data_IF_224439221583
#
_entry.id   IF_224439221583
#
_cell.length_a   1.000
_cell.length_b   1.000
_cell.length_c   1.000
_cell.angle_alpha   90.00
_cell.angle_beta   90.00
_cell.angle_gamma   90.00
#
_symmetry.space_group_name_H-M   'P 1'
#
loop_
_entity.id
_entity.type
_entity.pdbx_description
1 polymer ?
#
# COMPACT_ATOMS: atom_id res chain seq x y z
N UNK A 1 -36.11 8.71 40.21
CA UNK A 1 -37.06 10.33 39.12
C UNK A 1 -36.48 9.73 37.84
N UNK A 2 -37.88 9.43 37.18
CA UNK A 2 -36.91 9.72 35.62
C UNK A 2 -37.36 11.13 35.11
N UNK A 3 -36.44 11.62 34.32
CA UNK A 3 -36.66 12.47 33.50
C UNK A 3 -36.36 12.39 31.98
N UNK A 4 -37.37 12.34 31.15
CA UNK A 4 -37.38 11.74 29.63
C UNK A 4 -37.36 13.78 29.67
N UNK A 5 -36.13 13.60 27.80
CA UNK A 5 -36.44 14.86 27.15
C UNK A 5 -36.54 14.20 26.05
N UNK A 6 -37.47 14.79 25.30
CA UNK A 6 -37.99 14.87 23.72
C UNK A 6 -37.51 15.11 22.64
N UNK A 7 -37.54 14.33 21.54
CA UNK A 7 -37.55 14.89 19.87
C UNK A 7 -37.72 16.11 19.38
N UNK A 8 -36.70 16.93 18.78
CA UNK A 8 -37.65 17.80 17.48
C UNK A 8 -36.67 17.95 16.44
N UNK A 9 -37.84 17.19 15.40
CA UNK A 9 -37.84 16.98 14.39
C UNK A 9 -38.14 18.83 13.34
N UNK A 10 -36.93 19.14 12.85
CA UNK A 10 -36.73 19.92 11.71
C UNK A 10 -36.73 19.55 10.25
N UNK A 11 -37.63 19.60 9.43
CA UNK A 11 -37.76 19.32 8.06
C UNK A 11 -37.02 20.72 7.64
N UNK A 12 -36.83 20.64 6.58
CA UNK A 12 -36.00 21.73 5.48
C UNK A 12 -35.92 21.76 4.29
N UNK A 13 -37.29 21.80 3.31
CA UNK A 13 -37.25 21.64 2.02
C UNK A 13 -36.09 22.62 1.37
N UNK A 14 -35.53 22.29 0.46
CA UNK A 14 -34.94 22.79 -0.84
C UNK A 14 -35.48 22.34 -2.05
N UNK A 15 -35.42 23.22 -2.48
CA UNK A 15 -36.02 23.46 -4.37
C UNK A 15 -34.90 23.61 -4.95
N UNK A 16 -35.45 22.67 -6.11
CA UNK A 16 -35.23 22.60 -6.97
C UNK A 16 -35.27 23.89 -8.05
N UNK A 17 -33.78 24.63 -8.75
CA UNK A 17 -33.87 25.21 -9.61
C UNK A 17 -33.65 24.55 -11.06
N UNK A 18 -34.27 24.87 -12.24
CA UNK A 18 -33.62 24.09 -13.69
C UNK A 18 -33.15 25.07 -14.55
N UNK A 19 -32.26 25.24 -14.65
CA UNK A 19 -31.38 25.66 -15.65
C UNK A 19 -31.46 25.47 -16.86
N UNK A 20 -32.09 26.15 -18.05
CA UNK A 20 -32.74 25.61 -19.68
C UNK A 20 -30.99 26.07 -20.16
N UNK A 21 -30.24 25.45 -20.89
CA UNK A 21 -29.07 25.45 -21.81
C UNK A 21 -29.85 25.72 -22.92
N UNK A 22 -29.54 26.71 -23.71
CA UNK A 22 -29.92 27.58 -25.40
C UNK A 22 -28.46 26.48 -26.02
N UNK A 23 -28.90 25.77 -26.92
CA UNK A 23 -28.05 25.56 -27.74
C UNK A 23 -27.55 26.42 -29.53
N UNK A 24 -26.58 27.32 -29.08
CA UNK A 24 -25.78 27.94 -30.48
C UNK A 24 -25.44 27.32 -31.50
N UNK A 25 -25.63 26.69 -32.62
CA UNK A 25 -24.86 26.08 -33.58
C UNK A 25 -23.88 27.02 -34.40
N UNK A 26 -22.83 26.06 -34.93
CA UNK A 26 -21.99 26.69 -35.63
C UNK A 26 -21.61 26.03 -36.65
N UNK A 27 -21.68 26.96 -37.96
CA UNK A 27 -21.63 26.86 -39.26
C UNK A 27 -20.58 25.75 -39.64
N UNK A 28 -20.26 24.57 -40.61
CA UNK A 28 -19.54 24.17 -41.18
C UNK A 28 -18.69 24.61 -41.66
N UNK A 29 -17.41 24.47 -42.04
CA UNK A 29 -16.29 25.09 -43.36
C UNK A 29 -15.60 24.23 -43.66
N UNK A 30 -15.89 23.75 -44.73
CA UNK A 30 -15.54 22.84 -45.66
C UNK A 30 -13.57 23.29 -45.53
N UNK A 31 -13.15 22.01 -46.03
CA UNK A 31 -11.48 22.44 -46.12
C UNK A 31 -11.36 21.08 -47.31
N UNK A 32 -10.81 21.06 -48.29
CA UNK A 32 -10.30 20.17 -49.46
C UNK A 32 -8.94 19.11 -48.90
N UNK A 33 -8.93 17.96 -48.80
CA UNK A 33 -7.94 16.83 -48.97
C UNK A 33 -6.53 17.14 -50.02
N UNK A 34 -5.78 17.23 -49.55
CA UNK A 34 -4.64 16.86 -50.08
C UNK A 34 -3.48 15.79 -49.15
N UNK A 35 -4.06 14.64 -49.84
CA UNK A 35 -3.35 12.93 -49.57
C UNK A 35 -1.98 13.72 -49.58
N UNK A 36 -1.26 13.43 -48.44
CA UNK A 36 0.51 13.16 -48.94
C UNK A 36 0.41 11.86 -48.13
N UNK A 37 1.52 10.74 -48.58
CA UNK A 37 1.98 9.79 -48.50
C UNK A 37 2.70 9.89 -47.20
N UNK A 38 2.52 9.40 -46.13
CA UNK A 38 3.79 9.13 -44.90
C UNK A 38 4.76 8.59 -45.63
N UNK A 39 6.21 8.29 -45.42
CA UNK A 39 7.63 7.79 -45.68
C UNK A 39 7.45 7.31 -44.58
N UNK A 40 8.08 6.07 -44.52
CA UNK A 40 8.51 5.25 -43.81
C UNK A 40 8.96 5.49 -42.20
N UNK A 41 8.41 5.73 -41.60
CA UNK A 41 9.22 5.83 -39.92
C UNK A 41 9.61 4.73 -39.12
N UNK A 42 10.45 4.56 -39.09
CA UNK A 42 11.54 3.44 -38.36
C UNK A 42 10.45 2.58 -37.25
N UNK A 43 10.14 1.39 -37.06
CA UNK A 43 9.47 1.15 -35.80
C UNK A 43 10.12 1.32 -35.10
N UNK A 44 10.55 2.05 -33.72
CA UNK A 44 11.18 1.41 -32.10
C UNK A 44 10.49 0.55 -32.14
N UNK A 45 11.02 -0.16 -32.34
CA UNK A 45 10.49 -1.92 -31.29
C UNK A 45 10.36 -1.57 -29.76
N UNK A 46 9.00 -1.40 -29.01
CA UNK A 46 8.93 -1.31 -27.94
C UNK A 46 9.79 -2.54 -27.54
N UNK A 47 10.47 -2.51 -26.39
CA UNK A 47 11.19 -3.64 -25.55
C UNK A 47 9.73 -4.54 -25.06
N UNK A 48 9.37 -5.80 -25.46
CA UNK A 48 8.63 -6.33 -25.14
C UNK A 48 9.46 -6.75 -23.41
N UNK A 49 8.26 -5.84 -22.64
CA UNK A 49 8.65 -6.18 -21.19
C UNK A 49 8.33 -7.39 -21.18
N UNK A 50 9.14 -8.49 -20.95
CA UNK A 50 8.79 -9.81 -20.74
C UNK A 50 8.33 -9.87 -19.32
N UNK A 51 6.82 -10.42 -19.49
CA UNK A 51 6.13 -10.29 -18.06
C UNK A 51 6.78 -12.03 -17.54
N UNK A 52 7.36 -11.81 -16.47
CA UNK A 52 8.23 -13.05 -15.38
C UNK A 52 7.15 -14.21 -15.34
N UNK A 53 6.90 -14.58 -15.71
CA UNK A 53 6.37 -16.13 -15.58
C UNK A 53 5.99 -16.19 -14.39
N UNK A 54 3.88 -16.04 -13.88
CA UNK A 54 3.81 -16.55 -12.70
C UNK A 54 3.44 -18.29 -12.48
N UNK A 55 4.03 -18.45 -11.49
CA UNK A 55 4.32 -19.77 -11.13
C UNK A 55 3.18 -20.09 -9.74
N UNK A 56 2.51 -21.06 -10.13
CA UNK A 56 1.00 -20.87 -9.17
C UNK A 56 1.66 -21.98 -7.86
N UNK A 57 1.69 -21.72 -6.73
CA UNK A 57 1.82 -23.13 -5.26
C UNK A 57 1.13 -23.19 -4.73
N UNK A 58 -0.20 -23.53 -5.38
CA UNK A 58 -1.29 -24.04 -4.63
C UNK A 58 -1.51 -25.58 -3.60
N UNK A 59 -0.39 -25.76 -3.72
CA UNK A 59 0.51 -26.96 -2.89
C UNK A 59 0.49 -26.49 -1.29
N UNK A 60 0.99 -25.07 -1.34
CA UNK A 60 1.48 -24.29 -0.04
C UNK A 60 0.16 -23.58 0.73
N UNK A 61 -1.26 -23.85 0.34
CA UNK A 61 -2.38 -23.56 0.57
C UNK A 61 -2.54 -24.19 1.97
N UNK A 62 -1.94 -25.31 2.20
CA UNK A 62 -1.94 -25.93 3.39
C UNK A 62 -1.84 -25.36 4.60
N UNK A 63 -0.56 -23.92 4.00
CA UNK A 63 -0.03 -23.68 5.65
C UNK A 63 -1.67 -22.14 5.95
N UNK A 64 -2.09 -21.57 4.81
CA UNK A 64 -3.16 -20.81 5.71
C UNK A 64 -3.91 -22.01 6.24
N UNK A 65 -4.80 -23.42 5.71
CA UNK A 65 -5.76 -24.15 5.94
C UNK A 65 -5.07 -24.53 7.36
N UNK A 66 -3.88 -24.65 7.91
CA UNK A 66 -3.53 -25.19 9.11
C UNK A 66 -3.63 -24.32 10.12
N UNK A 67 -3.51 -23.00 9.61
CA UNK A 67 -4.05 -21.97 10.53
C UNK A 67 -5.53 -21.31 10.49
N UNK A 68 -6.30 -21.79 9.66
CA UNK A 68 -7.74 -21.53 10.02
C UNK A 68 -7.95 -20.42 9.18
N UNK A 69 -7.41 -19.72 8.44
CA UNK A 69 -7.19 -18.33 7.97
C UNK A 69 -7.36 -18.67 6.06
N UNK A 70 -8.10 -17.26 5.59
CA UNK A 70 -8.14 -17.43 4.13
C UNK A 70 -6.64 -16.46 3.70
N UNK A 71 -5.88 -16.80 2.72
CA UNK A 71 -4.79 -16.11 2.59
C UNK A 71 -4.11 -16.22 0.99
N UNK A 72 -3.34 -15.19 0.57
CA UNK A 72 -2.45 -15.33 -0.40
C UNK A 72 -1.14 -14.98 -0.47
N UNK A 73 -0.33 -15.46 -1.00
CA UNK A 73 1.27 -15.29 -0.66
C UNK A 73 1.94 -15.12 -1.76
N UNK A 74 2.31 -13.89 -2.15
CA UNK A 74 2.65 -13.58 -3.63
C UNK A 74 4.67 -13.58 -3.20
N UNK A 75 5.74 -14.16 -3.89
CA UNK A 75 6.85 -13.74 -3.59
C UNK A 75 7.60 -13.22 -5.26
N UNK A 76 8.26 -12.73 -5.38
CA UNK A 76 9.22 -12.09 -6.38
C UNK A 76 10.50 -12.31 -6.46
N UNK A 77 11.31 -13.23 -6.94
CA UNK A 77 12.76 -13.72 -6.80
C UNK A 77 13.35 -12.19 -7.73
N UNK A 78 13.87 -11.65 -7.63
CA UNK A 78 14.25 -10.08 -8.44
C UNK A 78 15.26 -10.60 -9.13
N UNK A 79 16.40 -11.64 -9.24
CA UNK A 79 17.20 -11.91 -9.81
C UNK A 79 16.70 -12.64 -11.14
N UNK A 80 15.87 -14.29 -11.00
CA UNK A 80 15.23 -14.35 -11.97
C UNK A 80 13.78 -13.50 -12.54
N UNK A 81 13.17 -12.71 -11.90
CA UNK A 81 11.92 -12.26 -12.43
C UNK A 81 10.91 -12.94 -11.99
N UNK A 82 10.95 -13.61 -11.34
CA UNK A 82 10.18 -15.18 -11.24
C UNK A 82 9.07 -14.61 -10.41
N UNK A 83 7.57 -15.01 -10.41
CA UNK A 83 6.59 -14.84 -9.51
C UNK A 83 6.41 -15.92 -9.34
N UNK A 84 6.17 -16.22 -7.65
CA UNK A 84 5.35 -17.34 -6.96
C UNK A 84 4.26 -16.78 -6.57
N UNK A 85 2.93 -17.49 -6.68
CA UNK A 85 1.88 -16.95 -5.73
C UNK A 85 1.39 -18.60 -5.53
N UNK A 86 0.04 -18.20 -4.02
CA UNK A 86 -0.24 -18.77 -3.53
C UNK A 86 -1.50 -18.21 -3.80
N UNK A 87 -2.82 -18.73 -4.36
CA UNK A 87 -3.83 -18.33 -4.62
C UNK A 87 -3.80 -17.52 -5.61
N UNK A 88 -3.90 -17.35 -6.45
CA UNK A 88 -3.51 -16.71 -7.37
C UNK A 88 -4.94 -15.33 -7.76
N UNK A 89 -5.76 -15.65 -7.78
CA UNK A 89 -7.07 -15.05 -7.90
C UNK A 89 -7.56 -13.57 -6.80
N UNK A 90 -6.62 -14.40 -5.58
CA UNK A 90 -6.49 -13.24 -4.29
C UNK A 90 -5.33 -12.52 -4.68
N UNK A 91 -3.92 -12.76 -4.69
CA UNK A 91 -2.65 -12.53 -4.78
C UNK A 91 -2.64 -11.22 -6.04
N UNK A 92 -3.87 -11.50 -6.87
CA UNK A 92 -4.10 -9.99 -8.20
C UNK A 92 -5.05 -9.25 -7.41
N UNK A 93 -5.74 -9.24 -6.44
CA UNK A 93 -6.98 -8.81 -5.81
C UNK A 93 -6.08 -7.49 -5.40
N UNK A 94 -6.81 -6.41 -5.72
CA UNK A 94 -6.64 -5.47 -4.99
C UNK A 94 -7.35 -5.18 -3.63
N UNK A 95 -6.85 -4.54 -2.64
CA UNK A 95 -7.06 -4.54 -1.12
C UNK A 95 -6.65 -3.49 -0.52
N UNK A 96 -7.27 -2.81 0.31
CA UNK A 96 -6.83 -1.88 1.11
C UNK A 96 -5.38 -1.62 1.98
N UNK A 97 -4.55 -1.05 1.38
CA UNK A 97 -3.17 -1.94 2.15
C UNK A 97 -2.94 -1.71 3.49
N UNK A 98 -3.86 -0.85 4.62
CA UNK A 98 -3.91 -0.20 5.73
C UNK A 98 -2.77 -0.11 6.21
N UNK A 99 -2.29 -0.52 7.25
CA UNK A 99 -0.64 0.18 7.71
C UNK A 99 0.49 -0.58 7.27
N UNK A 100 0.24 -0.90 5.90
CA UNK A 100 2.01 -1.53 5.25
C UNK A 100 1.98 -0.05 4.46
N UNK A 101 1.17 0.70 3.98
CA UNK A 101 1.17 1.80 3.16
C UNK A 101 2.20 2.46 4.41
N UNK A 102 2.57 2.52 5.75
CA UNK A 102 3.51 3.70 6.26
C UNK A 102 4.72 3.20 5.42
N UNK A 103 4.63 2.53 4.53
CA UNK A 103 6.34 2.30 3.91
C UNK A 103 6.45 3.55 2.81
N UNK A 104 5.25 3.44 1.79
CA UNK A 104 5.68 5.07 1.01
C UNK A 104 5.39 5.93 1.55
N UNK A 105 4.44 5.98 2.66
CA UNK A 105 4.26 7.73 3.09
C UNK A 105 5.20 8.04 3.76
N UNK A 106 6.16 6.78 4.77
CA UNK A 106 7.27 7.38 5.37
C UNK A 106 8.22 8.17 4.58
N UNK A 107 7.96 7.72 3.45
CA UNK A 107 9.17 7.68 2.17
C UNK A 107 8.93 9.34 1.47
N UNK A 108 7.55 9.44 1.05
CA UNK A 108 6.69 10.89 0.71
C UNK A 108 7.13 12.21 1.99
N UNK A 109 6.81 11.93 3.13
CA UNK A 109 6.89 12.16 4.07
C UNK A 109 8.14 13.25 4.59
N UNK A 110 9.68 12.42 4.26
CA UNK A 110 10.95 12.43 4.22
C UNK A 110 11.21 13.72 2.91
N UNK A 111 10.64 13.03 1.93
CA UNK A 111 11.13 13.62 0.87
C UNK A 111 10.21 14.63 0.09
N UNK A 112 9.18 15.10 0.99
CA UNK A 112 8.23 16.17 0.75
C UNK A 112 8.67 16.99 2.10
N UNK A 113 10.19 16.77 2.95
CA UNK A 113 10.55 17.75 4.24
C UNK A 113 9.16 18.10 5.13
N UNK A 114 8.41 17.37 4.82
CA UNK A 114 7.03 17.61 6.26
C UNK A 114 7.76 16.86 7.51
N UNK A 115 8.23 15.77 7.56
CA UNK A 115 8.93 15.35 8.33
C UNK A 115 10.55 15.27 7.94
N UNK A 116 11.56 15.97 8.95
CA UNK A 116 13.08 16.47 8.74
C UNK A 116 13.78 15.23 8.81
N UNK A 117 13.82 14.34 9.80
CA UNK A 117 14.18 13.05 10.07
C UNK A 117 13.12 12.41 10.59
N UNK A 118 14.10 11.08 10.65
CA UNK A 118 12.78 9.81 11.13
C UNK A 118 12.70 9.74 12.59
N UNK A 119 13.79 10.63 13.33
CA UNK A 119 13.47 11.07 15.02
C UNK A 119 13.05 12.19 14.96
N UNK A 120 12.32 12.41 14.11
CA UNK A 120 11.12 14.21 14.73
C UNK A 120 10.41 13.44 15.46
N UNK A 121 9.72 14.52 16.52
CA UNK A 121 8.46 14.00 17.01
C UNK A 121 7.33 14.39 16.34
N UNK A 122 5.92 13.47 16.25
CA UNK A 122 5.44 13.87 15.97
C UNK A 122 4.34 13.74 17.04
N UNK A 123 3.42 15.31 17.56
CA UNK A 123 2.89 14.89 18.42
C UNK A 123 1.41 14.82 18.36
N UNK A 124 1.15 14.34 19.51
CA UNK A 124 0.00 13.53 19.75
C UNK A 124 -1.43 14.69 20.34
N UNK A 125 -2.53 14.88 19.69
CA UNK A 125 -3.31 15.71 19.90
C UNK A 125 -4.15 15.48 21.28
N UNK A 126 -4.20 14.51 21.81
CA UNK A 126 -4.75 14.19 23.45
C UNK A 126 -6.18 13.06 22.58
N UNK A 127 -6.22 13.20 21.46
CA UNK A 127 -7.38 12.24 20.90
C UNK A 127 -7.12 11.05 21.59
N UNK A 128 -8.66 10.21 22.61
CA UNK A 128 -8.28 9.05 22.87
C UNK A 128 -7.87 7.83 21.35
N UNK A 129 -7.22 6.66 21.57
CA UNK A 129 -6.66 6.14 20.32
C UNK A 129 -7.32 4.50 20.96
N UNK A 130 -7.53 3.48 19.64
CA UNK A 130 -7.82 2.06 19.88
C UNK A 130 -6.76 1.52 20.60
N UNK A 131 -5.51 2.04 20.88
CA UNK A 131 -4.34 1.53 21.50
C UNK A 131 -3.12 2.36 22.37
N UNK A 132 -3.20 2.20 23.57
CA UNK A 132 -2.97 2.82 24.65
C UNK A 132 -1.27 3.56 24.25
N UNK A 133 -0.70 2.77 23.38
CA UNK A 133 0.87 3.09 22.98
C UNK A 133 0.74 3.95 22.28
N UNK A 134 -0.14 4.41 21.89
CA UNK A 134 -0.49 5.12 20.54
C UNK A 134 -0.74 6.91 21.59
N UNK A 135 -1.42 6.46 22.28
CA UNK A 135 -1.39 7.98 22.83
C UNK A 135 -0.39 8.86 24.05
N UNK A 136 0.51 9.24 23.34
CA UNK A 136 1.82 10.00 23.40
C UNK A 136 2.21 10.55 22.35
N UNK A 137 3.56 11.24 22.34
CA UNK A 137 4.27 11.99 21.69
C UNK A 137 5.19 10.76 20.88
N UNK A 138 5.84 10.73 19.76
CA UNK A 138 6.39 9.98 19.25
C UNK A 138 7.22 10.12 17.66
N UNK A 139 8.43 9.20 17.81
CA UNK A 139 9.08 10.13 16.40
C UNK A 139 8.55 9.15 15.21
N UNK A 140 8.90 9.62 13.79
CA UNK A 140 8.24 8.76 12.85
C UNK A 140 8.68 7.41 13.05
N UNK A 141 9.94 6.95 13.71
CA UNK A 141 10.35 5.78 13.60
C UNK A 141 9.68 5.18 14.63
N UNK A 142 9.08 5.58 16.09
CA UNK A 142 8.35 4.85 16.54
C UNK A 142 7.12 4.25 15.98
N UNK A 143 6.03 5.39 15.42
CA UNK A 143 4.88 5.64 14.82
C UNK A 143 5.11 4.28 14.13
N UNK A 144 6.16 3.91 13.04
CA UNK A 144 6.46 3.11 11.88
C UNK A 144 6.37 1.66 13.16
N UNK A 145 7.31 1.52 13.73
CA UNK A 145 7.70 0.37 14.94
C UNK A 145 6.23 -0.46 15.36
N UNK A 146 5.81 0.57 16.07
CA UNK A 146 4.12 0.25 16.82
C UNK A 146 3.31 0.67 15.77
N UNK A 147 3.66 0.95 14.81
CA UNK A 147 1.92 0.89 13.54
C UNK A 147 0.74 2.16 14.01
N UNK A 148 1.55 2.99 14.46
CA UNK A 148 0.61 4.03 14.82
C UNK A 148 0.09 4.81 13.78
N UNK A 149 -1.31 4.82 13.46
CA UNK A 149 -2.15 5.58 12.76
C UNK A 149 -2.67 6.84 12.81
N UNK A 150 -2.68 7.40 13.92
CA UNK A 150 -2.69 8.60 14.54
C UNK A 150 -1.91 9.58 14.15
N UNK A 151 -0.55 8.98 14.24
CA UNK A 151 0.59 10.10 13.80
C UNK A 151 1.28 10.00 12.04
N UNK A 152 0.51 8.83 11.40
CA UNK A 152 0.65 8.98 9.80
C UNK A 152 -0.91 9.50 9.37
N UNK A 153 -1.69 10.12 10.01
CA UNK A 153 -2.80 11.03 9.95
C UNK A 153 -2.43 12.40 9.91
N UNK A 154 -1.69 12.81 11.27
CA UNK A 154 -0.97 13.80 11.30
C UNK A 154 0.15 14.31 10.41
N UNK A 155 0.94 13.29 9.65
CA UNK A 155 1.44 13.27 8.61
C UNK A 155 1.20 13.32 7.37
N UNK A 156 -0.28 12.98 7.07
CA UNK A 156 -0.77 12.85 5.95
C UNK A 156 -1.01 14.49 5.94
N UNK A 157 -1.91 14.86 6.71
CA UNK A 157 -2.69 16.49 6.95
C UNK A 157 -1.48 17.80 6.59
N UNK A 158 -0.54 17.25 7.00
CA UNK A 158 1.19 17.92 6.38
C UNK A 158 1.53 17.43 5.12
N UNK A 159 1.50 16.48 4.45
CA UNK A 159 1.70 16.56 3.47
C UNK A 159 0.44 17.34 2.51
N UNK A 160 -1.09 16.97 2.80
CA UNK A 160 -2.30 17.62 2.18
C UNK A 160 -2.33 16.45 0.78
N UNK A 161 -3.45 16.62 0.59
CA UNK A 161 -4.39 15.83 -0.35
C UNK A 161 -3.86 15.53 -1.77
N UNK A 162 -3.14 16.83 -2.43
CA UNK A 162 -2.61 17.26 -3.45
C UNK A 162 -1.46 16.21 -4.12
N UNK A 163 -0.74 16.85 -2.85
CA UNK A 163 0.88 16.03 -2.85
C UNK A 163 0.75 14.69 -2.06
N UNK A 164 0.14 14.15 -1.67
CA UNK A 164 -0.64 12.49 -1.65
C UNK A 164 -0.88 11.80 -2.97
N UNK A 165 -1.44 12.38 -3.79
CA UNK A 165 -2.11 12.06 -4.99
C UNK A 165 -0.42 12.37 -5.89
N UNK A 166 -0.29 12.72 -6.29
CA UNK A 166 0.79 13.15 -6.82
C UNK A 166 2.07 12.20 -6.77
N UNK A 167 2.03 11.94 -5.18
CA UNK A 167 3.49 10.73 -4.88
C UNK A 167 2.68 9.56 -4.83
N UNK A 168 1.53 9.28 -5.10
CA UNK A 168 0.80 7.60 -5.85
C UNK A 168 1.36 7.66 -6.77
N UNK A 169 0.95 8.43 -8.03
CA UNK A 169 1.16 8.55 -9.01
C UNK A 169 2.75 8.17 -9.66
N UNK A 170 3.61 8.94 -8.89
CA UNK A 170 5.17 9.30 -9.15
C UNK A 170 5.38 7.59 -8.86
N UNK A 171 5.40 7.13 -7.91
CA UNK A 171 5.74 5.92 -6.76
C UNK A 171 4.74 4.66 -7.70
N UNK A 172 3.77 4.70 -8.38
CA UNK A 172 3.04 4.41 -8.77
C UNK A 172 2.76 3.01 -8.20
N UNK A 173 2.08 3.14 -7.16
CA UNK A 173 1.25 2.46 -5.95
C UNK A 173 -0.29 2.37 -5.88
N UNK A 174 -0.05 1.26 -6.26
CA UNK A 174 -1.82 0.51 -6.26
C UNK A 174 -2.58 0.93 -7.35
N UNK A 175 -3.59 1.49 -6.89
CA UNK A 175 -4.67 2.04 -7.96
C UNK A 175 -4.46 3.65 -7.56
N UNK A 176 -3.57 4.01 -7.03
CA UNK A 176 -2.96 5.41 -7.16
C UNK A 176 -4.18 6.77 -6.18
N UNK A 177 -5.63 5.79 -5.93
CA UNK A 177 -6.69 6.41 -5.58
C UNK A 177 -6.17 7.29 -4.28
N UNK A 178 -6.82 8.29 -3.84
CA UNK A 178 -7.00 8.98 -2.43
C UNK A 178 -8.72 9.56 -2.00
N UNK A 179 -9.16 9.66 -3.06
CA UNK A 179 -10.72 9.83 -2.61
C UNK A 179 -10.42 11.29 -2.10
N UNK A 180 -11.16 12.29 -1.16
CA UNK A 180 -11.22 13.55 -0.82
C UNK A 180 -10.75 13.87 0.26
N UNK A 181 -10.49 12.53 1.42
CA UNK A 181 -9.87 12.26 2.57
C UNK A 181 -8.63 12.29 2.94
N UNK A 182 -7.90 13.50 3.14
CA UNK A 182 -6.32 12.62 3.62
C UNK A 182 -5.90 12.29 4.16
N UNK A 183 -6.20 11.90 5.21
CA UNK A 183 -5.52 11.06 6.36
C UNK A 183 -6.73 9.55 6.52
N UNK A 184 -7.30 9.40 5.45
CA UNK A 184 -8.23 7.93 6.01
C UNK A 184 -8.03 6.79 4.60
N UNK A 185 -7.87 7.68 3.33
CA UNK A 185 -7.71 6.57 2.14
C UNK A 185 -6.78 5.48 1.84
N UNK A 186 -5.66 5.19 3.02
CA UNK A 186 -5.49 4.11 3.21
C UNK A 186 -5.82 2.94 4.17
N UNK A 187 -6.63 3.66 4.97
CA UNK A 187 -7.44 2.62 5.86
C UNK A 187 -8.78 2.27 5.62
N UNK A 188 -9.37 3.12 5.34
CA UNK A 188 -11.10 2.66 4.78
C UNK A 188 -11.14 2.42 3.08
N UNK A 189 -10.22 3.01 2.72
CA UNK A 189 -9.96 2.94 1.20
C UNK A 189 -10.68 4.77 0.33
N UNK A 190 -10.47 5.30 -0.96
CA UNK A 190 -10.61 4.26 -2.01
C UNK A 190 -9.13 3.43 -2.76
N UNK A 191 -7.88 3.51 -1.54
CA UNK A 191 -6.54 3.11 -1.75
C UNK A 191 -6.39 1.69 -1.73
N UNK A 192 -6.12 1.18 -3.18
CA UNK A 192 -6.02 -0.33 -3.19
C UNK A 192 -4.71 -0.84 -3.67
N UNK A 193 -4.01 -1.83 -3.05
CA UNK A 193 -3.24 -2.58 -4.26
C UNK A 193 -2.68 -4.21 -3.82
N UNK A 194 -2.81 -4.60 -4.86
CA UNK A 194 -2.77 -6.47 -4.84
C UNK A 194 -1.33 -6.87 -4.48
N UNK A 195 -1.86 -8.13 -3.67
CA UNK A 195 0.03 -8.74 -3.20
C UNK A 195 0.72 -8.53 -4.06
N UNK A 196 0.87 -9.38 -5.65
CA UNK A 196 1.77 -8.96 -6.38
C UNK A 196 2.30 -7.27 -7.05
N UNK A 197 1.73 -6.28 -6.73
CA UNK A 197 1.63 -5.15 -6.78
C UNK A 197 2.63 -4.52 -5.36
N UNK A 198 2.27 -5.14 -4.65
CA UNK A 198 2.85 -4.54 -3.32
C UNK A 198 4.52 -5.76 -3.31
N UNK A 199 4.61 -6.75 -4.17
CA UNK A 199 6.04 -7.34 -4.20
C UNK A 199 6.89 -6.33 -5.32
N UNK A 200 6.46 -5.93 -6.35
CA UNK A 200 6.96 -4.78 -7.31
C UNK A 200 7.69 -3.17 -6.84
N UNK A 201 6.37 -2.58 -5.71
CA UNK A 201 6.91 -2.09 -5.32
C UNK A 201 7.49 -2.04 -4.04
N UNK A 202 8.42 -3.01 -3.20
CA UNK A 202 9.21 -3.79 -2.50
C UNK A 202 10.36 -3.87 -3.28
N UNK A 203 10.30 -4.09 -4.25
CA UNK A 203 11.89 -4.57 -5.06
C UNK A 203 12.33 -3.43 -5.65
N UNK A 204 11.28 -2.48 -6.48
CA UNK A 204 12.16 -1.18 -6.35
C UNK A 204 12.33 -0.47 -5.25
N UNK A 205 12.14 -0.13 -3.89
CA UNK A 205 11.89 0.10 -3.13
C UNK A 205 13.83 -0.54 -2.20
N UNK A 206 14.00 -1.89 -2.40
CA UNK A 206 14.88 -2.89 -2.36
C UNK A 206 16.05 -2.09 -2.98
N UNK A 207 15.87 -2.06 -3.93
CA UNK A 207 17.20 -1.54 -5.15
C UNK A 207 17.46 -0.17 -5.09
N UNK A 208 16.55 0.56 -4.57
CA UNK A 208 16.75 2.41 -4.02
C UNK A 208 16.34 2.66 -5.88
N UNK A 209 15.17 2.58 -6.39
CA UNK A 209 14.57 2.48 -7.45
C UNK A 209 13.23 3.43 -7.92
N UNK A 210 13.09 3.75 -6.54
CA UNK A 210 11.98 4.59 -6.64
C UNK A 210 12.14 6.59 -7.03
N UNK A 211 10.95 7.02 -7.37
CA UNK A 211 11.37 8.75 -7.92
C UNK A 211 12.17 9.54 -6.65
N UNK A 212 12.60 9.00 -5.29
CA UNK A 212 12.87 9.63 -4.38
C UNK A 212 14.06 9.26 -4.18
N UNK A 213 14.66 10.42 -2.94
CA UNK A 213 16.41 10.14 -2.86
C UNK A 213 16.83 8.71 -2.21
N UNK A 214 17.74 8.93 -2.69
CA UNK A 214 18.50 7.45 -2.03
C UNK A 214 18.60 7.31 -1.01
N UNK A 215 19.11 8.44 -0.03
CA UNK A 215 19.28 8.51 1.21
C UNK A 215 17.52 8.26 1.81
N UNK A 216 16.84 8.82 1.61
CA UNK A 216 15.63 8.86 2.35
C UNK A 216 14.84 6.91 1.95
N UNK A 217 15.12 6.61 0.74
CA UNK A 217 14.70 5.03 0.34
C UNK A 217 15.72 3.91 1.51
N UNK A 218 16.70 4.43 1.94
CA UNK A 218 17.24 4.10 2.94
C UNK A 218 17.30 4.20 4.34
N UNK A 219 17.10 5.11 4.53
CA UNK A 219 16.20 5.72 5.78
C UNK A 219 14.77 4.55 6.38
N UNK A 220 14.19 4.86 4.85
CA UNK A 220 13.18 3.82 4.94
C UNK A 220 13.32 2.05 5.09
N UNK A 221 14.26 2.03 4.62
CA UNK A 221 14.76 0.37 4.64
C UNK A 221 15.14 -0.05 6.17
N UNK A 222 15.92 1.35 7.32
CA UNK A 222 16.40 1.00 8.21
C UNK A 222 14.49 0.62 9.46
N UNK A 223 13.83 1.80 9.36
CA UNK A 223 12.50 1.83 9.59
C UNK A 223 11.60 0.69 9.80
N UNK A 224 11.79 0.01 8.46
CA UNK A 224 11.31 -1.89 8.53
C UNK A 224 11.87 -2.43 8.63
N UNK A 225 13.47 -3.00 9.27
CA UNK A 225 14.03 -4.07 9.68
C UNK A 225 13.82 -4.44 10.75
N UNK A 226 13.92 -5.47 10.22
CA UNK A 226 13.31 -6.58 11.55
C UNK A 226 14.69 -7.44 11.86
N UNK A 227 15.23 -7.77 11.31
CA UNK A 227 16.13 -8.72 11.77
C UNK A 227 17.13 -8.83 10.86
N UNK A 228 18.27 -9.07 11.15
CA UNK A 228 19.61 -9.51 10.76
C UNK A 228 20.51 -10.50 11.24
N UNK A 229 20.36 -11.89 10.42
CA UNK A 229 21.10 -12.53 10.90
C UNK A 229 21.47 -14.01 9.95
N UNK A 230 22.29 -15.28 10.25
CA UNK A 230 22.61 -16.08 9.47
C UNK A 230 22.59 -16.04 7.98
N UNK A 231 23.06 -15.25 7.46
CA UNK A 231 23.10 -14.47 6.21
C UNK A 231 22.42 -13.99 5.51
N UNK A 232 21.74 -13.09 6.18
CA UNK A 232 20.48 -12.78 5.43
C UNK A 232 20.33 -11.33 6.26
N UNK A 233 19.25 -10.21 5.71
CA UNK A 233 18.48 -9.13 6.54
C UNK A 233 17.42 -9.17 5.85
N UNK A 234 16.09 -9.22 6.65
CA UNK A 234 14.43 -9.14 6.34
C UNK A 234 13.94 -7.77 7.46
N UNK A 235 13.36 -7.34 5.78
CA UNK A 235 12.97 -6.21 5.69
C UNK A 235 11.28 -6.23 5.72
N UNK A 236 10.54 -5.86 6.65
CA UNK A 236 8.85 -5.97 6.85
C UNK A 236 7.89 -5.14 7.56
N UNK A 237 6.62 -4.64 7.12
CA UNK A 237 6.02 -3.79 7.46
C UNK A 237 4.42 -4.68 7.69
N UNK A 238 3.76 -4.84 8.72
CA UNK A 238 2.52 -5.17 8.85
C UNK A 238 1.44 -3.86 8.54
N UNK A 239 0.28 -4.76 8.16
CA UNK A 239 -0.74 -3.94 7.98
C UNK A 239 -2.30 -4.35 8.54
N UNK A 240 -3.24 -3.84 8.82
CA UNK A 240 -4.42 -4.34 9.32
C UNK A 240 -5.53 -3.64 9.37
N UNK A 241 -6.23 -3.46 8.67
CA UNK A 241 -7.59 -3.47 8.15
C UNK A 241 -9.02 -4.09 9.19
N UNK A 242 -9.34 -3.46 10.16
CA UNK A 242 -10.14 -4.26 11.24
C UNK A 242 -11.41 -3.92 11.00
N UNK A 243 -12.42 -3.40 9.92
CA UNK A 243 -13.25 -2.36 9.33
C UNK A 243 -13.64 -2.13 7.99
N UNK A 244 -14.80 -2.75 7.16
CA UNK A 244 -15.69 -3.73 7.96
C UNK A 244 -15.24 -5.35 7.99
N UNK A 245 -15.59 -5.84 8.73
CA UNK A 245 -15.23 -7.46 8.98
C UNK A 245 -15.83 -8.01 7.44
N UNK A 246 -14.91 -9.62 6.81
CA UNK A 246 -13.58 -9.68 8.51
C UNK A 246 -12.74 -8.85 7.49
N UNK A 247 -11.64 -8.45 8.30
CA UNK A 247 -10.57 -7.62 8.35
C UNK A 247 -9.47 -7.82 7.25
N UNK A 248 -8.63 -7.04 6.38
CA UNK A 248 -7.91 -7.84 6.27
C UNK A 248 -6.55 -7.38 6.78
N UNK A 249 -5.65 -8.27 6.40
CA UNK A 249 -4.17 -8.25 6.95
C UNK A 249 -2.78 -8.33 6.18
N UNK A 250 -1.83 -7.63 6.35
CA UNK A 250 -0.56 -7.69 5.24
C UNK A 250 0.42 -7.83 6.47
N UNK A 251 1.27 -8.57 5.66
CA UNK A 251 2.74 -8.52 6.18
C UNK A 251 3.70 -8.47 5.02
N UNK A 252 4.39 -7.57 4.59
CA UNK A 252 4.93 -7.48 3.08
C UNK A 252 6.39 -6.42 3.67
N UNK A 253 7.38 -7.00 2.51
CA UNK A 253 8.67 -6.75 2.66
C UNK A 253 10.10 -7.40 1.68
N UNK A 254 10.83 -7.23 1.98
CA UNK A 254 11.93 -8.07 1.30
C UNK A 254 12.82 -9.02 2.21
N UNK A 255 13.52 -10.02 1.55
CA UNK A 255 14.59 -10.67 2.32
C UNK A 255 15.42 -10.37 1.41
N UNK A 256 16.79 -9.75 1.69
CA UNK A 256 18.29 -10.01 0.98
C UNK A 256 19.09 -10.76 1.69
N UNK A 257 19.52 -11.81 0.81
CA UNK A 257 20.05 -12.86 1.17
C UNK A 257 21.64 -13.13 0.34
N UNK A 258 22.68 -12.20 1.04
CA UNK A 258 23.65 -12.18 0.18
C UNK A 258 23.82 -11.66 -0.87
N UNK A 259 22.98 -10.43 -1.23
CA UNK A 259 22.84 -9.71 -2.36
C UNK A 259 21.78 -10.40 -3.62
N UNK A 260 21.25 -11.24 -2.87
CA UNK A 260 20.31 -11.93 -3.62
C UNK A 260 18.47 -11.53 -2.72
N UNK A 261 17.85 -10.65 -3.44
CA UNK A 261 16.51 -10.00 -3.19
C UNK A 261 15.42 -11.05 -3.04
N UNK A 262 14.74 -11.14 -2.65
CA UNK A 262 13.47 -11.88 -2.73
C UNK A 262 12.63 -10.89 -1.60
N UNK A 263 11.37 -10.28 -2.95
CA UNK A 263 10.42 -9.44 -2.46
C UNK A 263 8.99 -10.26 -2.11
N UNK A 264 8.05 -9.94 -0.86
CA UNK A 264 6.99 -10.76 -0.67
C UNK A 264 6.04 -10.13 -0.66
N UNK A 265 4.81 -10.55 0.07
CA UNK A 265 3.42 -9.83 0.18
C UNK A 265 2.81 -11.16 0.59
N UNK A 266 2.26 -11.24 2.03
CA UNK A 266 1.23 -11.71 2.54
C UNK A 266 -0.23 -11.37 2.86
N UNK A 267 -1.33 -11.71 2.23
CA UNK A 267 -2.42 -11.15 2.81
C UNK A 267 -3.09 -11.88 3.22
N UNK A 268 -4.21 -11.72 3.92
CA UNK A 268 -5.10 -12.67 4.76
C UNK A 268 -6.33 -12.16 5.38
N UNK A 269 -7.34 -12.92 5.74
CA UNK A 269 -8.54 -12.52 6.30
C UNK A 269 -8.08 -12.71 7.97
N UNK A 270 -8.64 -11.32 8.46
CA UNK A 270 -8.63 -11.79 10.11
C UNK A 270 -10.07 -11.53 10.57
N UNK A 271 -10.24 -13.15 10.71
CA UNK A 271 -11.80 -12.78 11.35
C UNK A 271 -11.98 -12.39 12.70
N UNK A 272 -11.07 -12.41 13.65
CA UNK A 272 -11.29 -12.18 14.79
C UNK A 272 -9.36 -11.80 15.63
N UNK A 273 -9.42 -11.10 16.71
CA UNK A 273 -8.11 -10.34 16.89
C UNK A 273 -6.85 -11.03 16.98
N UNK A 274 -7.09 -12.70 17.38
CA UNK A 274 -6.17 -13.64 17.57
C UNK A 274 -5.21 -13.64 15.86
N UNK A 275 -6.05 -13.05 14.93
CA UNK A 275 -5.37 -13.89 13.33
C UNK A 275 -4.34 -12.55 13.20
N UNK A 276 -4.74 -11.46 13.76
CA UNK A 276 -3.63 -10.44 13.19
C UNK A 276 -2.33 -10.85 13.38
N UNK A 277 -1.93 -11.76 14.66
CA UNK A 277 -0.86 -12.10 15.07
C UNK A 277 0.06 -13.10 14.05
N UNK A 278 -1.16 -14.08 13.70
CA UNK A 278 -0.78 -15.23 12.58
C UNK A 278 0.27 -14.46 11.00
N UNK A 279 0.37 -12.99 10.95
CA UNK A 279 0.45 -12.75 9.74
C UNK A 279 2.08 -12.76 9.39
N UNK A 280 2.69 -12.92 10.49
CA UNK A 280 4.44 -12.71 10.22
C UNK A 280 4.75 -13.87 10.14
N UNK A 281 3.84 -14.98 11.33
CA UNK A 281 4.39 -16.27 11.56
C UNK A 281 4.03 -16.87 10.09
N UNK A 282 3.12 -16.86 9.41
CA UNK A 282 2.67 -17.65 7.62
C UNK A 282 3.20 -17.03 7.14
N UNK A 283 3.28 -16.22 6.72
CA UNK A 283 4.95 -15.48 5.78
C UNK A 283 5.73 -16.07 6.19
N UNK A 284 6.47 -16.24 7.35
CA UNK A 284 7.87 -16.76 7.43
C UNK A 284 8.04 -18.07 7.29
N UNK A 285 6.87 -19.35 7.60
CA UNK A 285 6.71 -20.30 7.10
C UNK A 285 6.57 -20.41 5.75
N UNK A 286 6.05 -19.63 4.88
CA UNK A 286 6.07 -19.69 3.16
C UNK A 286 7.23 -19.20 2.46
N UNK A 287 8.17 -18.38 3.64
CA UNK A 287 9.74 -17.93 3.18
C UNK A 287 10.46 -19.01 2.93
N UNK A 288 10.26 -20.08 4.25
CA UNK A 288 11.14 -21.42 5.08
C UNK A 288 11.02 -22.02 3.51
N UNK A 289 9.46 -22.39 3.24
CA UNK A 289 9.17 -23.42 2.26
C UNK A 289 9.41 -23.29 1.09
N UNK A 290 9.61 -21.91 1.02
CA UNK A 290 10.38 -21.16 -0.55
C UNK A 290 11.94 -21.07 -0.56
N UNK A 291 12.71 -21.74 0.27
CA UNK A 291 13.94 -21.51 0.64
C UNK A 291 14.53 -20.45 0.65
N UNK A 292 13.51 -19.25 0.96
CA UNK A 292 14.47 -17.63 1.09
C UNK A 292 14.74 -17.95 2.26
N UNK A 293 14.43 -17.83 3.37
CA UNK A 293 14.93 -17.90 4.70
C UNK A 293 15.64 -19.64 5.11
N UNK A 294 16.54 -19.42 5.65
CA UNK A 294 17.15 -20.98 6.23
C UNK A 294 16.18 -21.97 6.87
N UNK A 295 16.02 -23.14 7.15
CA UNK A 295 15.19 -24.07 7.99
C UNK A 295 14.94 -23.37 9.42
N UNK A 296 13.74 -23.44 10.47
CA UNK A 296 14.11 -22.89 11.37
C UNK A 296 14.33 -24.13 12.40
#
# INVERSE_FOLDING_TARGET
>A
MKKTISQVLRHGLVAAALASLTVYGIPAYGATAHERAPRGGAMVATAHEVRPGTVVRDDLRAVFDAAKVRGTFALLDVSSRKVTVVDRGRAEKPMVPASSFKVPHALVALQTGVVKNPDEVIPWDGTPQPFPEWEKDMSMREAVRVSNAAAFQVIARRIGLQRERQWLHRLNYGNRQTGTVVDRFWLDGPLKISAVEQTRFMERLAALRLPASREHQRTVHELIKQEEKDGYVLYAKSGWQNAPGPGTGWWTGWVDRGGRVYTFALNMDIAKDGDAAKRATLARELLHRLNVLPAA
#
